data_IF_784624774652
#
_entry.id   IF_784624774652
#
_cell.length_a   1.000
_cell.length_b   1.000
_cell.length_c   1.000
_cell.angle_alpha   90.00
_cell.angle_beta   90.00
_cell.angle_gamma   90.00
#
_symmetry.space_group_name_H-M   'P 1'
#
loop_
_entity.id
_entity.type
_entity.pdbx_description
1 polymer ?
#
# COMPACT_ATOMS: atom_id res chain seq x y z
N UNK A 1 -5.17 -23.39 -33.19
CA UNK A 1 -4.84 -23.38 -31.78
C UNK A 1 -4.01 -22.52 -31.50
N UNK A 2 -3.98 -21.13 -31.30
CA UNK A 2 -3.03 -19.93 -30.93
C UNK A 2 -4.04 -19.26 -30.37
N UNK A 3 -3.73 -18.94 -28.82
CA UNK A 3 -4.23 -17.94 -27.87
C UNK A 3 -3.67 -17.17 -27.53
N UNK A 4 -3.73 -16.17 -28.46
CA UNK A 4 -2.57 -14.44 -28.12
C UNK A 4 -2.89 -13.68 -27.26
N UNK A 5 -1.91 -14.22 -26.24
CA UNK A 5 -1.72 -13.73 -25.12
C UNK A 5 -1.84 -12.12 -25.39
N UNK A 6 -2.94 -11.71 -25.27
CA UNK A 6 -2.95 -9.64 -24.65
C UNK A 6 -2.24 -9.43 -24.17
N UNK A 7 -0.80 -9.02 -24.58
CA UNK A 7 0.18 -8.30 -23.88
C UNK A 7 -0.37 -6.49 -23.81
N UNK A 8 -1.38 -6.58 -22.75
CA UNK A 8 -1.32 -5.09 -22.17
C UNK A 8 -0.43 -4.14 -22.11
N UNK A 9 -0.15 -3.49 -23.72
CA UNK A 9 1.01 -2.30 -23.66
C UNK A 9 0.50 -0.72 -23.29
N UNK A 10 1.14 -0.02 -21.99
CA UNK A 10 1.05 1.14 -22.25
C UNK A 10 1.81 1.84 -22.73
N UNK A 11 1.36 3.81 -23.05
CA UNK A 11 2.27 4.06 -23.85
C UNK A 11 1.98 5.36 -23.39
N UNK A 12 3.50 6.01 -22.70
CA UNK A 12 3.30 7.66 -21.79
C UNK A 12 4.33 8.78 -23.31
N UNK A 13 3.54 9.85 -23.19
CA UNK A 13 4.43 10.50 -23.58
C UNK A 13 4.08 11.91 -22.90
N UNK A 14 5.43 12.27 -22.80
CA UNK A 14 5.82 13.71 -22.08
C UNK A 14 5.93 14.59 -23.07
N UNK A 15 5.63 15.94 -22.80
CA UNK A 15 6.01 17.12 -23.62
C UNK A 15 6.59 18.52 -22.75
N UNK A 16 7.42 19.11 -23.02
CA UNK A 16 7.51 20.05 -22.63
C UNK A 16 8.02 21.19 -23.17
N UNK A 17 7.84 22.04 -23.63
CA UNK A 17 7.83 23.66 -23.88
C UNK A 17 8.62 24.91 -23.58
N UNK A 18 9.43 24.88 -23.88
CA UNK A 18 10.86 25.65 -23.26
C UNK A 18 10.54 27.24 -24.44
N UNK A 19 10.23 28.81 -23.67
CA UNK A 19 10.52 29.88 -24.61
C UNK A 19 11.91 30.46 -24.31
N UNK A 20 12.39 30.89 -25.01
CA UNK A 20 13.57 31.76 -24.83
C UNK A 20 13.02 33.46 -25.02
N UNK A 21 13.08 33.90 -23.96
CA UNK A 21 12.64 35.48 -24.17
C UNK A 21 13.78 36.13 -24.53
N UNK A 22 15.44 35.72 -24.69
CA UNK A 22 16.46 36.78 -25.09
C UNK A 22 17.45 36.03 -25.88
N UNK A 23 17.85 36.54 -26.94
CA UNK A 23 19.11 36.40 -28.06
C UNK A 23 20.05 35.80 -27.03
N UNK A 24 20.50 34.31 -27.33
CA UNK A 24 21.90 33.37 -26.82
C UNK A 24 22.06 32.41 -26.53
N UNK A 25 22.86 31.77 -25.96
CA UNK A 25 23.24 29.96 -25.73
C UNK A 25 22.54 29.44 -24.61
N UNK A 26 21.55 28.96 -25.11
CA UNK A 26 21.10 27.60 -24.51
C UNK A 26 21.63 26.36 -24.29
N UNK A 27 21.84 26.01 -23.22
CA UNK A 27 22.19 24.41 -23.00
C UNK A 27 21.26 23.77 -22.44
N UNK A 28 20.70 22.79 -23.18
CA UNK A 28 20.00 21.69 -22.93
C UNK A 28 20.99 20.59 -21.90
N UNK A 29 20.11 20.11 -20.62
CA UNK A 29 21.27 19.55 -20.02
C UNK A 29 20.91 18.24 -20.28
N UNK A 30 21.82 16.91 -20.23
CA UNK A 30 21.85 15.67 -20.01
C UNK A 30 20.74 15.37 -19.25
N UNK A 31 19.44 14.01 -20.16
CA UNK A 31 18.84 13.54 -19.41
C UNK A 31 19.19 12.16 -18.96
N UNK A 32 19.03 11.46 -18.51
CA UNK A 32 19.15 10.32 -18.04
C UNK A 32 17.72 9.77 -17.19
N UNK A 33 17.47 8.86 -17.94
CA UNK A 33 16.17 7.75 -17.63
C UNK A 33 16.56 6.19 -17.20
N UNK A 34 16.54 5.92 -15.84
CA UNK A 34 16.47 4.61 -15.30
C UNK A 34 15.42 3.65 -15.63
N UNK A 35 15.29 2.42 -16.52
CA UNK A 35 14.02 2.03 -16.76
C UNK A 35 14.29 0.33 -16.85
N UNK A 36 13.46 -0.55 -16.63
CA UNK A 36 13.58 -1.73 -16.68
C UNK A 36 13.28 -2.32 -18.11
N UNK A 37 14.43 -3.22 -18.74
CA UNK A 37 14.24 -3.73 -19.82
C UNK A 37 13.76 -5.05 -19.66
N UNK A 38 12.45 -5.19 -19.82
CA UNK A 38 11.90 -7.06 -19.99
C UNK A 38 12.66 -7.44 -20.66
N UNK A 39 12.88 -8.01 -21.77
CA UNK A 39 14.06 -8.31 -22.68
C UNK A 39 15.43 -9.16 -21.88
N UNK A 40 16.13 -7.72 -21.35
CA UNK A 40 17.00 -8.21 -20.54
C UNK A 40 16.92 -8.97 -19.25
N UNK A 41 15.96 -8.51 -18.66
CA UNK A 41 15.15 -8.44 -17.26
C UNK A 41 16.71 -7.90 -16.22
N UNK A 42 16.76 -6.62 -16.29
CA UNK A 42 17.65 -5.91 -15.58
C UNK A 42 17.48 -4.56 -15.91
N UNK A 43 17.58 -3.50 -14.57
CA UNK A 43 17.94 -2.27 -14.71
C UNK A 43 18.51 -1.47 -15.59
N UNK A 44 18.35 -0.99 -16.80
CA UNK A 44 19.43 -0.33 -18.19
C UNK A 44 19.10 1.65 -17.48
N UNK A 45 20.00 2.35 -18.49
CA UNK A 45 19.95 3.68 -18.30
C UNK A 45 19.66 4.07 -19.51
N UNK A 46 18.81 4.72 -20.21
CA UNK A 46 19.00 5.60 -21.24
C UNK A 46 19.29 6.97 -20.48
N UNK A 47 19.70 7.75 -21.83
CA UNK A 47 20.82 8.69 -21.75
C UNK A 47 20.35 9.42 -23.07
N UNK A 48 20.07 10.90 -22.72
CA UNK A 48 19.68 12.01 -23.96
C UNK A 48 21.02 12.73 -23.66
N UNK A 49 21.91 13.14 -24.64
CA UNK A 49 22.87 13.82 -24.58
C UNK A 49 22.54 15.21 -24.36
N UNK A 50 23.13 16.43 -23.26
CA UNK A 50 23.44 17.98 -23.54
C UNK A 50 23.17 18.11 -25.01
N UNK A 51 22.45 19.24 -25.41
CA UNK A 51 22.32 19.79 -26.29
C UNK A 51 22.08 21.60 -26.60
N UNK A 52 23.06 22.03 -27.11
CA UNK A 52 23.32 23.77 -27.25
C UNK A 52 22.21 23.84 -28.61
N UNK A 53 21.54 24.84 -28.22
CA UNK A 53 20.55 25.97 -28.78
C UNK A 53 21.23 27.24 -28.84
N UNK A 54 20.98 27.67 -30.19
CA UNK A 54 21.80 29.43 -30.37
C UNK A 54 20.17 29.62 -31.09
N UNK A 55 19.89 30.58 -29.99
CA UNK A 55 18.67 31.82 -30.38
C UNK A 55 18.60 33.16 -30.72
N UNK A 56 18.39 33.38 -31.86
CA UNK A 56 19.14 34.95 -32.97
C UNK A 56 17.70 35.64 -32.11
N UNK A 57 18.48 37.12 -32.34
CA UNK A 57 17.23 38.10 -32.02
C UNK A 57 16.29 38.34 -32.49
N UNK A 58 15.22 38.75 -32.15
CA UNK A 58 13.82 38.99 -32.45
C UNK A 58 14.02 40.18 -33.81
N UNK A 59 13.08 40.07 -34.82
CA UNK A 59 13.60 41.11 -35.57
C UNK A 59 12.63 42.36 -35.01
N UNK A 60 13.49 43.81 -34.81
CA UNK A 60 13.04 44.45 -34.26
C UNK A 60 13.02 44.28 -32.43
N UNK A 61 13.93 43.99 -31.92
CA UNK A 61 14.51 44.21 -30.38
C UNK A 61 15.53 45.15 -30.22
N UNK A 62 15.64 45.81 -29.30
CA UNK A 62 16.36 47.17 -29.42
C UNK A 62 18.17 46.51 -29.45
N UNK A 63 18.98 47.16 -30.35
CA UNK A 63 20.06 46.58 -30.15
C UNK A 63 21.29 47.26 -28.94
N UNK A 64 21.37 46.01 -28.64
CA UNK A 64 22.33 46.39 -27.12
C UNK A 64 23.76 46.58 -27.52
N UNK A 65 23.84 48.09 -27.55
CA UNK A 65 25.41 49.00 -27.57
C UNK A 65 26.56 48.52 -26.64
N UNK A 66 27.70 48.11 -27.60
CA UNK A 66 28.78 47.52 -27.02
C UNK A 66 29.20 47.82 -25.49
N UNK A 67 29.72 47.37 -24.77
CA UNK A 67 30.24 46.82 -23.96
C UNK A 67 31.39 47.30 -23.71
N UNK A 68 31.58 48.65 -23.19
CA UNK A 68 33.09 49.26 -22.75
C UNK A 68 33.48 49.02 -21.56
N UNK A 69 34.80 48.26 -21.42
CA UNK A 69 35.45 48.22 -20.34
C UNK A 69 36.08 48.65 -19.66
N UNK A 70 35.92 49.90 -18.92
CA UNK A 70 36.67 50.56 -17.65
C UNK A 70 36.90 49.84 -16.46
N UNK A 71 38.35 49.58 -16.62
CA UNK A 71 38.41 49.54 -15.15
C UNK A 71 39.12 50.30 -14.29
N UNK A 72 38.67 50.89 -13.32
CA UNK A 72 39.15 51.62 -12.03
C UNK A 72 39.22 50.94 -10.83
N UNK A 73 40.54 50.90 -10.28
CA UNK A 73 40.33 50.29 -8.68
C UNK A 73 40.68 51.15 -7.61
N UNK A 74 39.87 51.06 -6.63
CA UNK A 74 40.10 51.51 -5.15
C UNK A 74 38.57 50.84 -4.20
N UNK A 75 39.49 50.26 -3.18
CA UNK A 75 38.97 50.22 -2.20
C UNK A 75 39.96 51.27 -1.58
N UNK A 76 39.47 51.59 -0.20
CA UNK A 76 38.75 51.02 1.14
C UNK A 76 37.56 52.18 1.88
N UNK A 77 36.93 51.56 2.71
CA UNK A 77 37.03 51.75 4.31
C UNK A 77 34.93 51.04 4.90
N UNK A 78 35.42 50.54 6.16
CA UNK A 78 34.45 50.33 6.67
C UNK A 78 33.21 51.14 7.18
N UNK A 79 32.00 51.34 7.29
CA UNK A 79 30.81 52.02 8.10
C UNK A 79 30.08 51.15 8.33
N UNK A 80 29.71 50.04 9.37
CA UNK A 80 28.57 49.22 9.06
C UNK A 80 26.74 50.29 9.09
N UNK A 81 26.75 50.07 8.39
CA UNK A 81 25.07 51.03 8.30
C UNK A 81 24.38 50.18 8.54
N UNK A 82 23.75 50.14 10.01
CA UNK A 82 22.98 50.03 11.08
C UNK A 82 21.70 50.23 10.15
N UNK A 83 21.11 48.62 9.26
CA UNK A 83 19.80 48.44 8.92
C UNK A 83 18.99 48.71 10.08
N UNK A 84 17.39 48.71 9.97
CA UNK A 84 16.47 48.95 10.93
C UNK A 84 16.14 47.51 11.03
N UNK A 85 16.12 46.74 12.22
CA UNK A 85 16.55 45.25 12.66
C UNK A 85 14.66 45.36 12.50
N UNK A 86 14.32 44.67 11.55
CA UNK A 86 12.73 44.43 10.93
C UNK A 86 13.05 42.90 12.24
N UNK A 87 11.78 43.32 12.97
CA UNK A 87 11.60 42.36 14.28
C UNK A 87 10.02 41.38 13.28
N UNK A 88 10.79 40.82 12.91
CA UNK A 88 9.55 39.54 12.06
C UNK A 88 9.12 39.45 13.35
N UNK A 89 8.22 40.36 14.02
CA UNK A 89 6.92 39.39 14.92
C UNK A 89 6.21 38.76 13.78
N UNK A 90 5.97 37.80 13.02
CA UNK A 90 5.61 36.43 12.16
C UNK A 90 4.61 36.30 13.27
N UNK A 91 3.17 36.82 13.27
CA UNK A 91 2.09 36.00 13.88
C UNK A 91 2.16 34.43 13.69
N UNK A 92 2.97 33.98 15.18
CA UNK A 92 2.85 32.61 15.50
C UNK A 92 1.79 31.97 14.46
N UNK A 93 2.36 31.46 13.26
CA UNK A 93 1.46 31.66 11.91
C UNK A 93 0.69 30.42 12.16
N UNK A 94 -0.83 30.41 11.76
CA UNK A 94 -1.80 29.39 12.13
C UNK A 94 -1.21 27.96 11.16
N UNK A 95 -0.73 27.58 10.57
CA UNK A 95 -0.33 26.28 9.93
C UNK A 95 0.02 26.11 11.10
N UNK A 96 1.02 26.21 12.02
CA UNK A 96 1.26 25.53 13.62
C UNK A 96 0.26 25.22 13.97
N UNK A 97 -0.57 25.63 14.48
CA UNK A 97 -1.54 25.11 14.80
C UNK A 97 -2.45 24.04 13.98
N UNK A 98 -2.36 23.93 12.75
CA UNK A 98 -3.06 23.16 11.62
C UNK A 98 -2.06 21.77 11.91
N UNK A 99 -0.67 21.95 11.03
CA UNK A 99 0.28 20.60 11.71
C UNK A 99 0.45 19.94 13.45
N UNK A 100 -0.12 20.81 14.02
CA UNK A 100 -0.11 19.95 15.87
C UNK A 100 -1.79 19.37 15.80
N UNK A 101 -2.72 20.13 15.39
CA UNK A 101 -3.89 19.36 15.38
C UNK A 101 -3.99 18.11 14.04
N UNK A 102 -3.03 18.02 13.30
CA UNK A 102 -3.14 17.27 12.40
C UNK A 102 -2.13 15.87 12.57
N UNK A 103 -1.24 16.28 13.72
CA UNK A 103 -0.54 15.46 14.40
C UNK A 103 -0.97 14.71 15.44
N UNK A 104 -2.19 15.42 16.56
CA UNK A 104 -2.49 14.78 17.73
C UNK A 104 -3.66 14.06 17.09
N UNK A 105 -4.46 14.10 15.92
CA UNK A 105 -5.45 13.39 15.44
C UNK A 105 -4.99 11.96 15.16
N UNK A 106 -3.54 11.92 14.30
CA UNK A 106 -3.29 10.89 13.91
C UNK A 106 -2.46 10.28 14.93
N UNK A 107 -1.91 10.39 16.29
CA UNK A 107 -1.86 9.68 17.15
C UNK A 107 -2.55 9.24 17.84
N UNK A 108 -3.79 9.95 17.86
CA UNK A 108 -5.33 9.32 18.74
C UNK A 108 -5.85 8.25 17.73
N UNK A 109 -6.01 8.63 16.34
CA UNK A 109 -6.31 7.24 15.17
C UNK A 109 -5.82 6.13 15.67
N UNK A 110 -4.03 6.30 15.53
CA UNK A 110 -2.78 5.43 15.41
C UNK A 110 -2.92 4.48 17.26
N UNK A 111 -3.40 5.67 18.45
CA UNK A 111 -3.51 4.91 19.50
C UNK A 111 -4.93 4.36 19.34
N UNK A 112 -5.82 4.76 18.91
CA UNK A 112 -7.39 4.22 18.85
C UNK A 112 -6.92 2.92 18.05
N UNK A 113 -6.27 2.66 17.07
CA UNK A 113 -5.73 1.75 16.47
C UNK A 113 -5.25 0.54 17.00
N UNK A 114 -4.25 0.84 17.90
CA UNK A 114 -3.54 -0.06 18.94
C UNK A 114 -4.30 -0.43 19.68
N UNK A 115 -5.48 0.32 20.03
CA UNK A 115 -6.12 -0.03 21.54
C UNK A 115 -6.52 -0.83 21.02
N UNK A 116 -7.37 -0.94 19.68
CA UNK A 116 -8.30 -1.64 19.14
C UNK A 116 -7.28 -2.86 19.08
N UNK A 117 -6.12 -2.93 18.67
CA UNK A 117 -5.39 -4.05 18.38
C UNK A 117 -4.45 -5.02 19.44
N UNK A 118 -4.71 -4.37 20.66
CA UNK A 118 -4.60 -4.49 22.14
C UNK A 118 -6.10 -5.03 23.19
N UNK A 119 -7.13 -4.87 22.34
CA UNK A 119 -8.31 -5.77 22.50
C UNK A 119 -8.35 -6.62 21.75
N UNK A 120 -7.10 -7.04 20.89
CA UNK A 120 -6.62 -8.74 20.41
C UNK A 120 -5.50 -9.29 21.19
N UNK A 121 -5.17 -8.48 22.53
CA UNK A 121 -4.47 -9.18 23.39
C UNK A 121 -5.02 -10.53 24.23
N UNK A 122 -4.91 -11.72 23.73
CA UNK A 122 -5.44 -13.07 24.21
C UNK A 122 -5.56 -12.45 26.05
N UNK A 123 -6.69 -12.27 26.60
CA UNK A 123 -6.82 -12.68 27.42
C UNK A 123 -6.73 -14.58 28.05
N UNK A 124 -5.81 -15.08 28.71
CA UNK A 124 -5.38 -16.21 29.32
C UNK A 124 -6.62 -17.21 28.90
N UNK A 125 -6.37 -18.11 27.82
CA UNK A 125 -7.65 -18.76 27.03
C UNK A 125 -8.82 -19.43 28.05
N UNK A 126 -10.00 -18.20 28.00
CA UNK A 126 -11.21 -18.45 28.28
C UNK A 126 -11.38 -18.94 26.88
N UNK A 127 -11.70 -20.45 27.12
CA UNK A 127 -12.26 -21.23 26.03
C UNK A 127 -13.51 -20.62 26.00
N UNK A 128 -14.25 -20.52 26.77
CA UNK A 128 -16.16 -20.05 26.55
C UNK A 128 -15.66 -18.78 25.80
N UNK A 129 -14.88 -18.06 25.44
CA UNK A 129 -14.71 -16.67 24.95
C UNK A 129 -15.00 -17.17 23.32
N UNK A 130 -13.54 -18.17 23.14
CA UNK A 130 -13.21 -18.48 21.82
C UNK A 130 -14.51 -19.40 21.27
N UNK A 131 -15.17 -20.43 21.95
CA UNK A 131 -16.13 -20.62 21.55
C UNK A 131 -17.48 -19.70 21.01
N UNK A 132 -17.77 -18.65 21.80
CA UNK A 132 -18.74 -17.88 21.39
C UNK A 132 -18.11 -17.54 20.16
N UNK A 133 -16.92 -16.61 20.19
CA UNK A 133 -16.49 -16.42 18.74
C UNK A 133 -16.20 -16.91 17.52
N UNK A 134 -16.50 -18.35 18.14
CA UNK A 134 -16.36 -19.43 17.09
C UNK A 134 -17.56 -19.70 16.78
N UNK A 135 -18.76 -20.00 17.04
CA UNK A 135 -19.71 -20.08 17.34
C UNK A 135 -20.70 -18.90 16.41
N UNK A 136 -20.19 -17.43 16.06
CA UNK A 136 -20.58 -15.90 15.90
C UNK A 136 -20.41 -16.36 14.11
N UNK A 137 -19.04 -16.88 14.68
CA UNK A 137 -18.28 -16.64 13.17
C UNK A 137 -18.85 -17.92 12.13
N UNK A 138 -19.26 -19.16 12.93
CA UNK A 138 -20.34 -20.20 12.15
C UNK A 138 -21.86 -19.75 11.62
N UNK A 139 -22.25 -18.94 12.56
CA UNK A 139 -23.40 -18.36 12.13
C UNK A 139 -23.83 -17.26 10.97
N UNK A 140 -22.18 -16.75 11.28
CA UNK A 140 -22.20 -15.92 9.35
C UNK A 140 -21.74 -16.67 8.48
N UNK A 141 -21.15 -17.73 8.24
CA UNK A 141 -21.07 -18.46 7.37
C UNK A 141 -22.36 -19.27 6.82
N UNK A 142 -23.33 -19.56 8.01
CA UNK A 142 -24.83 -19.72 7.36
C UNK A 142 -25.11 -19.13 6.84
N UNK A 143 -25.36 -17.63 7.47
CA UNK A 143 -26.13 -16.92 7.22
C UNK A 143 -25.47 -16.67 5.37
N UNK A 144 -24.00 -16.35 5.03
CA UNK A 144 -23.96 -15.96 4.10
C UNK A 144 -24.14 -17.09 2.73
N UNK A 145 -24.10 -18.13 3.75
CA UNK A 145 -24.34 -19.74 2.34
C UNK A 145 -25.66 -19.66 2.47
N UNK A 146 -26.82 -19.24 2.97
CA UNK A 146 -28.41 -18.88 2.64
C UNK A 146 -28.65 -17.79 2.21
N UNK A 147 -28.04 -17.01 2.02
CA UNK A 147 -28.19 -15.73 1.18
C UNK A 147 -27.30 -16.05 -0.25
N UNK A 148 -26.65 -17.22 -0.67
CA UNK A 148 -25.74 -17.35 -1.54
C UNK A 148 -25.12 -16.52 -2.38
N UNK A 149 -24.49 -15.67 -1.41
CA UNK A 149 -23.70 -14.47 -1.33
C UNK A 149 -21.75 -15.08 -1.61
N UNK A 150 -21.28 -15.72 -2.82
CA UNK A 150 -20.02 -15.90 -2.76
C UNK A 150 -18.61 -15.29 -2.42
N UNK A 151 -19.16 -13.93 -1.93
CA UNK A 151 -17.94 -13.19 -1.48
C UNK A 151 -18.07 -12.91 -0.19
N UNK A 152 -19.10 -12.81 0.53
CA UNK A 152 -19.59 -13.04 2.14
C UNK A 152 -19.32 -14.65 2.23
N UNK A 153 -19.57 -15.36 1.49
CA UNK A 153 -19.47 -16.90 1.88
C UNK A 153 -17.50 -17.32 2.13
N UNK A 154 -16.89 -16.61 1.04
CA UNK A 154 -15.62 -17.07 1.21
C UNK A 154 -14.88 -16.54 2.24
N UNK A 155 -15.52 -14.50 2.97
CA UNK A 155 -14.67 -14.28 3.73
C UNK A 155 -15.33 -14.67 5.16
N UNK A 156 -16.40 -15.07 5.33
CA UNK A 156 -16.86 -15.95 6.34
C UNK A 156 -16.25 -17.05 6.96
N UNK A 157 -15.93 -17.81 5.96
CA UNK A 157 -15.19 -19.24 5.56
C UNK A 157 -13.65 -19.08 6.31
N UNK A 158 -13.04 -17.76 6.15
CA UNK A 158 -12.00 -17.46 6.44
C UNK A 158 -11.79 -17.20 7.61
N UNK A 159 -12.89 -16.31 8.35
CA UNK A 159 -12.98 -16.07 9.63
C UNK A 159 -13.42 -17.01 10.74
N UNK A 160 -14.38 -18.07 9.93
CA UNK A 160 -14.18 -19.19 10.89
C UNK A 160 -13.00 -19.95 11.24
N UNK A 161 -12.44 -20.30 9.76
CA UNK A 161 -11.38 -20.96 9.59
C UNK A 161 -9.91 -20.31 11.09
N UNK A 162 -9.99 -19.30 10.69
CA UNK A 162 -9.15 -18.35 11.92
C UNK A 162 -9.38 -18.57 13.31
N UNK A 163 -10.75 -18.72 13.71
CA UNK A 163 -11.42 -19.06 15.33
C UNK A 163 -11.02 -20.65 15.40
N UNK A 164 -10.76 -21.42 14.61
CA UNK A 164 -10.35 -22.87 14.85
C UNK A 164 -9.11 -23.23 16.00
N UNK A 165 -9.05 -24.34 16.74
CA UNK A 165 -7.98 -24.42 17.61
C UNK A 165 -6.84 -23.94 17.01
N UNK A 166 -6.65 -24.68 15.83
CA UNK A 166 -5.25 -24.19 14.95
C UNK A 166 -5.21 -23.26 14.25
N UNK A 167 -6.01 -22.72 14.53
CA UNK A 167 -5.67 -20.69 13.88
C UNK A 167 -5.18 -20.52 12.77
N UNK A 168 -5.81 -20.81 11.59
CA UNK A 168 -5.90 -20.75 10.53
C UNK A 168 -5.45 -19.47 10.04
N UNK A 169 -4.46 -19.03 9.22
CA UNK A 169 -4.52 -17.68 8.64
C UNK A 169 -4.88 -17.33 7.17
N UNK A 170 -5.11 -18.53 6.64
CA UNK A 170 -5.17 -18.66 5.00
C UNK A 170 -6.31 -19.97 4.80
N UNK A 171 -7.42 -19.73 4.31
CA UNK A 171 -7.93 -20.84 3.16
C UNK A 171 -6.63 -21.82 2.13
N UNK A 172 -6.10 -21.19 2.28
CA UNK A 172 -5.16 -22.56 1.69
C UNK A 172 -3.87 -23.55 2.46
N UNK A 173 -4.17 -22.93 4.30
CA UNK A 173 -3.70 -23.68 5.12
C UNK A 173 -4.51 -24.62 5.98
N UNK A 174 -5.88 -24.39 5.72
CA UNK A 174 -6.98 -24.91 5.73
C UNK A 174 -7.16 -26.02 5.17
N UNK A 175 -7.23 -25.64 3.60
CA UNK A 175 -7.29 -26.82 2.61
C UNK A 175 -6.08 -28.02 2.59
N UNK A 176 -4.79 -27.34 3.01
CA UNK A 176 -3.55 -28.46 3.41
C UNK A 176 -3.83 -29.17 4.85
N UNK A 177 -4.67 -28.80 5.37
CA UNK A 177 -5.16 -30.14 7.04
C UNK A 177 -6.24 -30.65 6.61
N UNK A 178 -6.66 -30.17 6.10
CA UNK A 178 -8.46 -30.68 5.23
C UNK A 178 -8.62 -30.60 4.16
N UNK A 179 -8.20 -31.67 3.32
CA UNK A 179 -8.46 -31.61 2.09
C UNK A 179 -9.78 -31.87 1.62
N UNK A 180 -10.41 -32.29 2.09
CA UNK A 180 -12.20 -31.74 1.95
C UNK A 180 -12.77 -30.94 1.85
N UNK A 181 -12.21 -30.03 2.26
CA UNK A 181 -12.11 -28.34 2.20
C UNK A 181 -11.48 -28.05 0.86
N UNK A 182 -11.01 -28.67 -0.07
CA UNK A 182 -10.52 -27.76 -1.29
C UNK A 182 -11.29 -27.72 -2.08
N UNK A 183 -12.37 -28.74 -2.40
CA UNK A 183 -13.39 -28.92 -3.80
C UNK A 183 -14.50 -27.89 -3.74
N UNK A 184 -14.56 -27.19 -2.27
CA UNK A 184 -15.24 -26.22 -1.78
C UNK A 184 -15.10 -24.69 -1.72
N UNK A 185 -13.83 -24.66 -1.57
CA UNK A 185 -12.79 -23.42 -1.61
C UNK A 185 -12.53 -22.88 -3.28
N UNK A 186 -11.99 -24.24 -4.32
CA UNK A 186 -12.16 -23.94 -5.07
C UNK A 186 -13.34 -23.56 -5.89
N UNK A 187 -14.24 -24.20 -5.94
CA UNK A 187 -15.74 -23.56 -6.23
C UNK A 187 -15.83 -22.57 -6.31
N UNK A 188 -15.96 -22.14 -4.79
CA UNK A 188 -16.36 -20.77 -4.72
C UNK A 188 -15.46 -19.57 -5.11
N UNK A 189 -14.34 -19.96 -5.40
CA UNK A 189 -12.80 -19.23 -6.38
C UNK A 189 -13.25 -19.23 -7.38
N UNK A 190 -14.01 -20.50 -8.08
CA UNK A 190 -14.07 -20.41 -9.69
C UNK A 190 -15.26 -19.70 -9.76
N UNK A 191 -16.51 -19.59 -8.91
CA UNK A 191 -17.65 -18.57 -8.88
C UNK A 191 -16.92 -17.26 -8.72
N UNK A 192 -16.17 -16.94 -7.85
CA UNK A 192 -15.33 -15.13 -8.22
C UNK A 192 -14.58 -14.58 -8.98
N UNK A 193 -13.89 -16.15 -9.78
CA UNK A 193 -12.95 -15.21 -10.52
C UNK A 193 -13.53 -15.58 -12.09
N UNK A 194 -14.39 -16.58 -12.41
CA UNK A 194 -15.11 -17.30 -14.20
C UNK A 194 -16.11 -16.80 -13.80
N UNK A 195 -16.22 -16.67 -15.47
CA UNK A 195 -17.50 -15.80 -15.76
C UNK A 195 -18.69 -17.25 -16.31
N UNK A 196 -18.84 -18.34 -15.79
CA UNK A 196 -18.55 -19.78 -16.31
C UNK A 196 -19.84 -20.07 -14.83
N UNK A 197 -21.10 -20.21 -14.90
CA UNK A 197 -22.16 -20.89 -13.77
C UNK A 197 -21.83 -22.25 -13.21
N UNK A 198 -20.71 -21.49 -11.82
CA UNK A 198 -20.20 -22.72 -10.80
C UNK A 198 -21.91 -23.13 -10.50
N UNK A 199 -22.51 -23.73 -9.65
CA UNK A 199 -23.36 -24.05 -8.77
C UNK A 199 -22.66 -24.73 -7.44
N UNK A 200 -22.01 -23.46 -6.75
CA UNK A 200 -21.75 -23.56 -5.78
C UNK A 200 -22.64 -24.66 -4.71
N UNK A 201 -22.26 -25.62 -4.13
CA UNK A 201 -23.10 -26.82 -3.07
C UNK A 201 -22.70 -25.89 -2.20
N UNK A 202 -23.42 -24.98 -1.60
CA UNK A 202 -23.61 -24.24 -0.19
C UNK A 202 -23.62 -25.42 0.91
N UNK A 203 -24.63 -26.08 0.67
CA UNK A 203 -25.46 -27.11 1.90
C UNK A 203 -23.92 -28.19 1.68
N UNK A 204 -23.51 -28.80 0.99
CA UNK A 204 -22.45 -29.69 1.06
C UNK A 204 -21.12 -29.09 2.04
N UNK A 205 -20.85 -27.28 1.60
CA UNK A 205 -20.12 -26.51 2.63
C UNK A 205 -20.33 -26.93 4.11
N UNK A 206 -21.34 -26.58 4.33
CA UNK A 206 -22.11 -26.53 5.95
C UNK A 206 -22.28 -27.61 6.21
N UNK A 207 -22.26 -28.62 5.57
CA UNK A 207 -22.19 -30.14 6.23
C UNK A 207 -20.74 -30.57 6.65
N UNK A 208 -19.65 -30.19 5.89
CA UNK A 208 -18.43 -30.66 5.98
C UNK A 208 -17.73 -29.41 7.30
N UNK A 209 -18.21 -28.23 7.43
CA UNK A 209 -17.71 -27.65 8.33
C UNK A 209 -18.33 -28.28 9.66
N UNK A 210 -19.63 -28.92 9.63
CA UNK A 210 -20.55 -28.91 10.79
C UNK A 210 -20.08 -30.38 11.43
N UNK A 211 -19.33 -31.34 10.64
CA UNK A 211 -18.50 -33.00 10.42
C UNK A 211 -17.28 -32.06 10.96
N UNK A 212 -16.40 -31.62 10.85
CA UNK A 212 -15.31 -30.88 11.04
C UNK A 212 -15.26 -30.16 12.75
N UNK A 213 -16.21 -29.57 12.57
CA UNK A 213 -16.73 -28.70 14.34
C UNK A 213 -17.17 -29.87 15.26
N UNK A 214 -17.78 -31.20 14.42
CA UNK A 214 -17.80 -32.34 15.50
C UNK A 214 -16.66 -33.04 16.15
N UNK A 215 -15.71 -33.37 14.79
CA UNK A 215 -14.73 -33.96 14.94
C UNK A 215 -13.52 -33.05 15.85
N UNK A 216 -13.66 -32.00 16.20
CA UNK A 216 -12.73 -30.75 16.87
C UNK A 216 -13.41 -30.97 18.49
N UNK A 217 -14.66 -30.69 18.93
CA UNK A 217 -14.98 -31.19 20.10
C UNK A 217 -14.94 -32.37 20.22
N UNK A 218 -14.55 -33.49 19.45
CA UNK A 218 -14.47 -34.87 20.04
C UNK A 218 -13.11 -34.42 20.50
N UNK A 219 -11.76 -34.24 19.77
CA UNK A 219 -10.81 -34.40 20.12
C UNK A 219 -10.38 -33.28 21.73
N UNK A 220 -10.00 -34.36 22.48
CA UNK A 220 -9.59 -33.52 23.68
C UNK A 220 -8.08 -32.83 23.40
N UNK A 221 -8.67 -31.14 23.92
CA UNK A 221 -7.39 -30.08 23.73
C UNK A 221 -6.48 -30.88 24.35
N UNK A 222 -5.07 -30.69 22.94
CA UNK A 222 -3.49 -30.93 23.37
C UNK A 222 -3.29 -30.95 24.55
N UNK A 223 -2.93 -31.78 25.58
CA UNK A 223 -2.62 -31.46 27.35
C UNK A 223 -1.61 -30.20 27.38
N UNK A 224 -1.79 -29.58 28.18
CA UNK A 224 -0.86 -27.94 28.20
C UNK A 224 0.41 -28.13 28.83
N UNK A 225 1.14 -28.00 27.73
CA UNK A 225 2.97 -28.21 28.26
C UNK A 225 3.26 -28.43 29.51
N UNK A 226 3.80 -29.11 30.17
CA UNK A 226 4.64 -29.23 31.01
C UNK A 226 4.80 -28.34 31.84
N UNK A 227 4.90 -28.20 32.71
CA UNK A 227 5.65 -27.06 33.66
C UNK A 227 7.11 -26.96 33.96
N UNK A 228 7.70 -26.17 33.19
CA UNK A 228 8.94 -26.64 33.36
C UNK A 228 10.18 -26.02 34.31
N UNK A 229 9.53 -25.93 35.55
CA UNK A 229 10.17 -26.06 36.62
C UNK A 229 9.41 -27.41 37.20
N UNK A 230 10.74 -28.10 38.21
CA UNK A 230 10.48 -28.64 39.42
C UNK A 230 10.77 -28.13 40.23
N UNK A 231 9.68 -27.71 41.15
CA UNK A 231 10.25 -26.96 42.86
C UNK A 231 11.19 -27.52 43.37
N UNK A 232 12.16 -26.67 43.79
CA UNK A 232 13.51 -27.51 44.72
C UNK A 232 13.14 -26.31 46.08
#
# INVERSE_FOLDING_TARGET
>A
NNKDEQILVGLRSESTAMIANEAGRYTLPEIKLAWWNTRTNRAELAVLPARELVVSPAPGAPGDEAIETAASQAAPSATPLSGPAISTDTPLAPYRIIIALLICTNLLCLWALLRRRDRTEPPLRDTEKNDQHEKAAYQRLKKACKQRDTRAARAALQDWASHQQDGYRSLAELVAHEPAFATHVDSINAELYRTTEPCVDYAALLQTAATYRKQQAASPAKPALAPLYKNL
#
